data_IF_450050460312
#
_entry.id   IF_450050460312
#
_cell.length_a   1.000
_cell.length_b   1.000
_cell.length_c   1.000
_cell.angle_alpha   90.00
_cell.angle_beta   90.00
_cell.angle_gamma   90.00
#
_symmetry.space_group_name_H-M   'P 1'
#
loop_
_entity.id
_entity.type
_entity.pdbx_description
1 polymer ?
#
# COMPACT_ATOMS: atom_id res chain seq x y z
N UNK A 1 -9.98 19.60 17.70
CA UNK A 1 -10.18 18.35 18.57
C UNK A 1 -10.66 17.41 18.32
N UNK A 2 -9.66 16.58 16.82
CA UNK A 2 -10.07 15.62 16.50
C UNK A 2 -10.18 14.13 17.29
N UNK A 3 -10.97 13.56 16.72
CA UNK A 3 -11.07 12.45 17.79
C UNK A 3 -9.92 11.38 17.47
N UNK A 4 -9.04 11.29 19.03
CA UNK A 4 -8.31 10.41 18.88
C UNK A 4 -8.25 8.92 18.78
N UNK A 5 -9.62 8.31 18.61
CA UNK A 5 -10.06 7.15 18.55
C UNK A 5 -9.30 6.16 17.32
N UNK A 6 -9.35 6.63 16.31
CA UNK A 6 -8.93 5.73 14.85
C UNK A 6 -6.96 5.55 14.81
N UNK A 7 -6.78 4.62 14.50
CA UNK A 7 -5.57 4.13 14.38
C UNK A 7 -4.83 4.77 13.23
N UNK A 8 -3.64 5.23 13.62
CA UNK A 8 -2.76 5.80 12.60
C UNK A 8 -2.31 4.50 11.99
N UNK A 9 -2.20 4.68 10.30
CA UNK A 9 -2.31 4.16 8.94
C UNK A 9 -1.02 4.54 8.34
N UNK A 10 0.08 3.62 8.43
CA UNK A 10 1.63 3.86 7.41
C UNK A 10 1.22 2.73 6.48
N UNK A 11 1.55 3.58 5.62
CA UNK A 11 1.70 2.90 4.34
C UNK A 11 3.08 2.92 3.62
N UNK A 12 3.74 1.96 3.50
CA UNK A 12 4.92 1.21 2.83
C UNK A 12 4.63 0.89 1.19
N UNK A 13 5.36 1.54 0.70
CA UNK A 13 6.03 1.68 -1.18
C UNK A 13 7.11 1.39 -0.93
N UNK A 14 7.40 0.13 -1.11
CA UNK A 14 8.79 -0.38 -1.62
C UNK A 14 8.62 -0.22 -3.54
N UNK A 15 9.55 0.49 -4.05
CA UNK A 15 9.54 0.47 -5.53
C UNK A 15 8.22 1.68 -5.93
N UNK A 16 8.05 2.79 -5.96
CA UNK A 16 7.34 3.64 -6.31
C UNK A 16 6.70 3.68 -7.85
N UNK A 17 7.75 3.40 -8.95
CA UNK A 17 7.84 3.32 -9.59
C UNK A 17 7.15 1.84 -10.84
N UNK A 18 7.30 0.71 -10.04
CA UNK A 18 6.79 -0.34 -9.95
C UNK A 18 5.24 -0.39 -10.06
N UNK A 19 5.29 0.42 -8.79
CA UNK A 19 4.02 0.35 -8.13
C UNK A 19 2.83 1.58 -9.25
N UNK A 20 3.51 2.34 -9.90
CA UNK A 20 3.07 3.16 -10.87
C UNK A 20 2.77 2.55 -12.35
N UNK A 21 3.41 1.78 -12.59
CA UNK A 21 3.32 1.23 -13.76
C UNK A 21 2.55 -0.02 -13.87
N UNK A 22 2.54 -0.48 -12.72
CA UNK A 22 1.08 -1.47 -12.25
C UNK A 22 -0.24 -1.34 -12.52
N UNK A 23 -0.34 0.07 -11.84
CA UNK A 23 -1.30 0.52 -11.84
C UNK A 23 -1.75 1.88 -12.41
N UNK A 24 -1.26 2.13 -13.70
CA UNK A 24 -1.15 3.37 -14.76
C UNK A 24 -2.95 3.81 -14.38
N UNK A 25 -3.75 3.63 -14.64
CA UNK A 25 -4.91 4.11 -14.52
C UNK A 25 -5.55 4.45 -13.09
N UNK A 26 -5.06 4.39 -11.72
CA UNK A 26 -5.46 4.55 -10.31
C UNK A 26 -4.44 5.74 -10.05
N UNK A 27 -3.51 6.07 -10.36
CA UNK A 27 -2.27 7.54 -10.13
C UNK A 27 -2.79 8.04 -9.58
N UNK A 28 -4.28 8.63 -10.18
CA UNK A 28 -5.15 10.38 -10.05
C UNK A 28 -5.15 9.85 -8.02
N UNK A 29 -5.20 8.70 -7.72
CA UNK A 29 -5.96 8.79 -6.28
C UNK A 29 -4.57 8.87 -4.97
N UNK A 30 -3.47 8.14 -5.45
CA UNK A 30 -2.36 8.10 -4.72
C UNK A 30 -1.48 9.70 -4.54
N UNK A 31 -1.88 10.39 -5.32
CA UNK A 31 -0.79 11.75 -5.23
C UNK A 31 -1.68 12.92 -4.04
N UNK A 32 -2.94 12.65 -4.23
CA UNK A 32 -3.95 13.09 -3.19
C UNK A 32 -3.56 12.49 -2.07
N UNK A 33 -4.06 11.48 -1.75
CA UNK A 33 -3.81 10.66 -0.39
C UNK A 33 -2.09 11.25 0.18
N UNK A 34 -1.15 11.02 -0.31
CA UNK A 34 0.48 11.31 -0.28
C UNK A 34 0.61 12.60 0.43
N UNK A 35 -0.92 13.62 -0.61
CA UNK A 35 -0.79 15.01 -0.08
C UNK A 35 -1.34 15.18 1.52
N UNK A 36 -2.78 15.10 1.22
CA UNK A 36 -3.53 14.95 2.39
C UNK A 36 -3.69 14.15 3.52
N UNK A 37 -3.34 12.86 3.23
CA UNK A 37 -3.52 11.66 4.14
C UNK A 37 -3.32 12.37 5.96
N UNK A 38 -1.86 12.78 5.95
CA UNK A 38 -1.50 13.55 7.02
C UNK A 38 -2.34 13.95 8.17
N UNK A 39 -3.61 14.81 6.84
CA UNK A 39 -4.60 15.48 8.28
C UNK A 39 -5.65 14.36 8.77
N UNK A 40 -5.53 13.19 8.08
CA UNK A 40 -6.40 12.36 8.79
C UNK A 40 -5.81 10.53 9.04
N UNK A 41 -4.23 10.79 9.76
CA UNK A 41 -3.58 10.00 10.10
C UNK A 41 -3.01 9.17 9.20
N UNK A 42 -3.30 9.52 7.96
CA UNK A 42 -2.41 8.30 6.92
C UNK A 42 -1.20 8.60 6.65
N UNK A 43 0.19 8.29 6.90
CA UNK A 43 1.39 8.47 6.45
C UNK A 43 2.08 7.90 5.52
N UNK A 44 2.92 8.13 4.83
CA UNK A 44 4.03 7.30 3.86
C UNK A 44 5.16 6.99 3.61
N UNK A 45 5.51 6.18 3.61
CA UNK A 45 7.13 5.58 3.15
C UNK A 45 7.11 5.44 2.40
N UNK A 46 7.95 5.75 1.08
CA UNK A 46 8.03 5.20 -0.09
C UNK A 46 9.53 5.60 -0.24
N UNK A 47 10.09 4.41 -1.04
CA UNK A 47 11.10 3.84 -1.75
C UNK A 47 11.39 3.77 -2.99
N UNK A 48 12.62 4.21 -3.45
CA UNK A 48 12.49 3.56 -5.32
C UNK A 48 14.15 3.40 -5.50
N UNK A 49 14.40 2.80 -6.44
CA UNK A 49 15.89 3.04 -6.98
C UNK A 49 16.56 4.14 -6.90
N UNK A 50 15.36 4.76 -8.02
CA UNK A 50 16.13 5.84 -8.80
C UNK A 50 15.51 7.50 -8.05
N UNK A 51 15.91 8.47 -8.02
CA UNK A 51 14.67 9.72 -7.52
C UNK A 51 14.11 9.91 -8.58
N UNK A 52 14.34 9.90 -9.91
CA UNK A 52 13.69 10.48 -11.21
C UNK A 52 12.14 9.56 -11.39
N UNK A 53 12.43 8.36 -10.60
CA UNK A 53 10.97 7.41 -10.71
C UNK A 53 10.01 8.03 -9.84
N UNK A 54 10.50 8.96 -8.84
CA UNK A 54 9.39 9.26 -8.28
C UNK A 54 8.97 10.39 -8.22
N UNK A 55 9.48 11.32 -9.16
CA UNK A 55 9.04 12.77 -9.80
C UNK A 55 9.02 13.74 -8.93
N UNK A 56 9.11 14.85 -8.79
CA UNK A 56 8.89 16.09 -8.28
C UNK A 56 7.46 16.27 -7.57
N UNK A 57 6.36 15.80 -8.38
CA UNK A 57 4.94 16.07 -8.16
C UNK A 57 4.98 15.11 -6.61
N UNK A 58 5.67 14.16 -6.15
CA UNK A 58 5.59 13.19 -5.01
C UNK A 58 6.15 14.09 -4.18
N UNK A 59 7.86 13.85 -4.46
CA UNK A 59 8.55 14.71 -3.72
C UNK A 59 8.38 16.02 -2.79
N UNK A 60 7.78 16.58 -3.37
CA UNK A 60 7.10 17.99 -2.85
C UNK A 60 6.18 17.87 -1.65
N UNK A 61 6.22 16.68 -1.53
CA UNK A 61 4.95 16.29 -0.61
C UNK A 61 5.54 15.63 0.42
N UNK A 62 6.72 15.12 0.42
CA UNK A 62 8.07 14.30 1.59
C UNK A 62 8.78 15.27 1.84
N UNK A 63 8.43 15.68 3.47
CA UNK A 63 9.60 16.46 4.17
C UNK A 63 10.96 15.98 4.46
N UNK A 64 10.57 14.50 4.97
CA UNK A 64 11.58 13.61 5.50
C UNK A 64 12.53 13.15 3.88
N UNK A 65 13.15 13.10 3.59
CA UNK A 65 14.06 12.78 2.43
C UNK A 65 15.29 12.16 2.87
N UNK A 66 15.85 10.73 2.29
CA UNK A 66 17.11 9.91 2.50
C UNK A 66 17.29 9.51 1.38
N UNK A 67 19.02 9.48 0.50
CA UNK A 67 18.91 9.09 -0.15
C UNK A 67 20.70 8.41 0.54
N UNK A 68 21.18 7.60 0.14
CA UNK A 68 21.84 6.34 -0.13
C UNK A 68 22.38 6.74 -1.14
N UNK A 69 24.03 5.95 -1.33
CA UNK A 69 24.74 6.41 -2.94
C UNK A 69 24.11 5.90 -4.51
N UNK A 70 24.75 7.02 -4.91
CA UNK A 70 24.23 7.63 -6.57
C UNK A 70 24.73 7.43 -7.20
N UNK A 71 25.09 6.47 -8.45
CA UNK A 71 26.47 6.25 -9.21
C UNK A 71 25.79 8.22 -9.88
N UNK A 72 24.72 8.73 -10.01
CA UNK A 72 24.88 9.72 -10.57
C UNK A 72 24.38 10.98 -9.74
N UNK A 73 25.42 12.28 -10.03
CA UNK A 73 25.21 13.48 -8.54
C UNK A 73 23.95 13.93 -9.27
N UNK A 74 23.41 13.96 -10.27
CA UNK A 74 22.33 14.53 -10.69
C UNK A 74 21.25 13.96 -9.90
N UNK A 75 21.10 13.05 -9.32
CA UNK A 75 20.06 12.38 -8.43
C UNK A 75 19.77 12.63 -7.26
N UNK A 76 21.08 13.34 -6.24
CA UNK A 76 21.43 14.16 -5.16
C UNK A 76 20.47 15.61 -5.42
N UNK A 77 20.99 16.62 -6.92
CA UNK A 77 20.51 17.39 -7.29
C UNK A 77 18.41 17.13 -7.12
N UNK A 78 17.79 16.34 -7.69
CA UNK A 78 16.68 16.10 -7.69
C UNK A 78 15.77 15.30 -6.47
N UNK A 79 16.74 15.06 -5.56
CA UNK A 79 16.21 14.91 -3.85
C UNK A 79 16.24 15.96 -3.07
N UNK A 80 17.51 16.80 -3.38
CA UNK A 80 17.75 17.59 -2.24
C UNK A 80 17.88 18.94 -3.15
N UNK A 81 17.09 20.13 -3.48
CA UNK A 81 17.23 21.32 -4.46
C UNK A 81 18.27 21.81 -3.66
N UNK A 82 19.34 22.70 -4.78
CA UNK A 82 20.75 22.73 -4.68
C UNK A 82 21.54 21.94 -4.19
N UNK A 83 21.57 21.00 -4.00
CA UNK A 83 22.90 20.14 -3.04
C UNK A 83 23.81 19.59 -4.29
N UNK A 84 25.26 19.90 -3.39
CA UNK A 84 26.14 19.68 -4.19
C UNK A 84 26.94 18.43 -3.60
N UNK A 85 26.60 18.07 -2.27
CA UNK A 85 27.12 17.23 -1.61
C UNK A 85 26.99 15.54 -2.65
N UNK A 86 28.22 15.17 -2.48
CA UNK A 86 28.28 13.72 -2.71
C UNK A 86 28.76 12.17 -2.17
N UNK A 87 28.13 11.34 -2.05
CA UNK A 87 28.13 10.51 -1.29
C UNK A 87 29.73 9.77 -1.40
N UNK A 88 30.30 8.84 -0.71
CA UNK A 88 31.10 8.02 -0.87
C UNK A 88 30.88 6.46 -1.16
N UNK A 89 30.98 5.86 -1.67
CA UNK A 89 30.50 4.31 -1.91
C UNK A 89 30.85 3.63 -1.05
N UNK A 90 30.23 3.76 0.35
CA UNK A 90 30.18 2.97 1.49
C UNK A 90 28.89 2.64 2.12
N UNK A 91 28.54 1.48 2.43
CA UNK A 91 27.63 0.83 2.79
C UNK A 91 26.91 1.37 3.76
N UNK A 92 25.73 2.01 3.45
CA UNK A 92 25.02 2.87 4.88
C UNK A 92 24.80 4.43 4.85
N UNK A 93 26.31 4.71 3.71
CA UNK A 93 26.22 6.34 3.78
C UNK A 93 25.12 7.05 3.24
N UNK A 94 24.52 7.91 3.93
CA UNK A 94 23.17 8.48 3.27
C UNK A 94 23.54 10.13 3.21
N UNK A 95 22.62 10.84 2.82
CA UNK A 95 22.26 12.16 2.65
C UNK A 95 20.40 12.06 3.34
N UNK A 96 20.26 13.02 5.11
CA UNK A 96 19.18 13.24 5.16
C UNK A 96 18.89 14.37 5.37
N UNK A 97 17.86 14.54 4.77
CA UNK A 97 17.03 15.90 4.87
C UNK A 97 16.07 16.36 6.47
N UNK A 98 16.38 16.91 7.16
CA UNK A 98 15.75 17.45 8.19
C UNK A 98 15.62 18.56 8.51
N UNK A 99 14.22 19.31 9.09
CA UNK A 99 13.84 20.69 8.62
C UNK A 99 14.88 21.49 7.30
N UNK A 100 14.66 20.92 6.48
CA UNK A 100 15.26 21.52 5.21
C UNK A 100 16.58 21.61 5.14
N UNK A 101 17.21 21.02 5.83
CA UNK A 101 19.12 20.86 6.23
C UNK A 101 19.41 19.59 5.94
N UNK A 102 20.48 19.60 5.15
CA UNK A 102 21.07 18.10 4.76
C UNK A 102 22.48 17.86 5.12
N UNK A 103 22.22 16.34 5.73
CA UNK A 103 23.36 16.26 6.70
C UNK A 103 24.09 14.81 6.13
N UNK A 104 24.87 14.76 6.19
CA UNK A 104 25.91 12.93 5.72
C UNK A 104 25.63 12.10 7.25
N UNK A 105 25.44 11.28 6.83
CA UNK A 105 24.83 10.10 8.06
C UNK A 105 24.83 8.78 7.87
N UNK A 106 25.40 8.24 8.65
CA UNK A 106 25.78 6.57 8.68
C UNK A 106 24.70 6.17 8.99
N UNK A 107 23.85 5.21 8.65
CA UNK A 107 22.96 4.33 8.74
C UNK A 107 23.35 2.98 8.93
N UNK A 108 22.68 2.85 10.83
CA UNK A 108 22.89 1.37 10.92
C UNK A 108 22.28 0.38 10.98
N UNK A 109 22.80 -1.04 10.58
CA UNK A 109 22.01 -2.05 10.45
C UNK A 109 21.16 -2.55 11.79
N UNK A 110 19.15 -2.30 10.98
CA UNK A 110 18.76 -3.08 12.47
C UNK A 110 18.43 -4.79 12.73
N UNK A 111 19.40 -5.26 11.99
CA UNK A 111 19.52 -6.76 12.35
C UNK A 111 21.22 -7.26 11.96
N UNK A 112 21.72 -7.86 13.26
CA UNK A 112 22.87 -8.59 12.95
C UNK A 112 23.01 -9.32 11.75
N UNK A 113 24.35 -9.66 11.45
CA UNK A 113 24.57 -10.48 9.79
C UNK A 113 25.23 -10.70 9.14
N UNK A 114 25.79 -10.86 9.19
CA UNK A 114 27.45 -10.89 8.03
C UNK A 114 26.63 -10.98 6.63
N UNK A 115 26.07 -12.07 6.61
CA UNK A 115 25.56 -12.49 5.13
C UNK A 115 23.93 -12.12 5.25
N UNK A 116 23.38 -11.58 3.94
CA UNK A 116 22.13 -11.68 3.78
C UNK A 116 20.97 -12.44 4.18
N UNK A 117 21.03 -13.63 3.85
CA UNK A 117 20.24 -14.91 4.60
C UNK A 117 20.57 -14.48 6.39
N UNK A 118 21.30 -14.22 6.71
CA UNK A 118 21.19 -14.32 8.35
C UNK A 118 20.50 -12.89 8.83
N UNK A 119 20.52 -12.00 8.18
CA UNK A 119 19.78 -10.74 8.45
C UNK A 119 18.26 -10.70 8.30
N UNK A 120 18.16 -11.74 7.14
CA UNK A 120 16.53 -12.17 6.78
C UNK A 120 15.91 -13.11 7.93
N UNK A 121 16.30 -14.17 8.38
CA UNK A 121 16.23 -15.15 9.65
C UNK A 121 16.03 -14.26 10.79
N UNK A 122 17.37 -13.34 11.44
CA UNK A 122 16.77 -12.25 12.23
C UNK A 122 15.75 -11.42 12.57
N UNK A 123 15.53 -10.66 10.76
CA UNK A 123 14.23 -10.43 10.81
C UNK A 123 12.87 -10.99 11.16
N UNK A 124 13.12 -12.11 10.57
CA UNK A 124 11.25 -13.17 10.65
C UNK A 124 11.33 -13.54 12.18
N UNK A 125 12.29 -13.78 12.86
CA UNK A 125 11.96 -14.16 14.59
C UNK A 125 11.40 -12.92 15.47
N UNK A 126 12.12 -11.88 14.52
CA UNK A 126 11.46 -10.39 15.29
C UNK A 126 9.92 -10.48 14.42
N UNK A 127 9.66 -10.13 13.23
CA UNK A 127 8.42 -10.47 12.98
C UNK A 127 7.76 -11.03 13.53
N UNK A 128 7.69 -12.72 13.66
CA UNK A 128 7.19 -14.01 14.77
C UNK A 128 7.08 -12.92 15.86
N UNK A 129 8.42 -12.88 16.62
CA UNK A 129 7.62 -12.58 18.02
C UNK A 129 7.11 -11.33 18.12
N UNK A 130 6.83 -10.22 17.41
CA UNK A 130 6.13 -9.27 17.41
C UNK A 130 4.48 -9.83 16.91
N UNK A 131 4.26 -10.55 15.83
CA UNK A 131 3.05 -11.08 15.52
C UNK A 131 2.50 -11.95 17.03
N UNK A 132 3.26 -12.33 17.50
CA UNK A 132 2.51 -12.90 18.80
C UNK A 132 2.50 -12.11 19.90
N UNK A 133 2.79 -11.38 20.29
CA UNK A 133 2.98 -10.48 21.38
C UNK A 133 1.81 -9.32 20.70
N UNK A 134 1.24 -9.01 19.45
CA UNK A 134 0.11 -8.20 19.22
C UNK A 134 -0.89 -8.90 18.72
N UNK A 135 -1.33 -9.96 18.58
CA UNK A 135 -1.98 -11.06 18.30
C UNK A 135 -3.50 -10.71 17.55
N UNK A 136 -4.33 -9.67 18.48
CA UNK A 136 -4.79 -9.20 18.64
C UNK A 136 -5.16 -8.23 18.39
N UNK A 137 -4.43 -7.32 17.55
CA UNK A 137 -4.14 -5.81 17.24
C UNK A 137 -3.72 -5.91 15.36
N UNK A 138 -3.69 -6.23 14.54
CA UNK A 138 -3.98 -6.67 13.27
C UNK A 138 -4.06 -5.45 12.44
N UNK A 139 -3.36 -5.03 11.53
CA UNK A 139 -3.61 -4.28 10.33
C UNK A 139 -4.98 -5.27 9.90
N UNK A 140 -6.16 -4.27 8.97
CA UNK A 140 -6.88 -5.31 8.21
C UNK A 140 -6.71 -4.99 7.16
N UNK A 141 -6.57 -7.00 6.95
CA UNK A 141 -6.42 -7.55 5.34
C UNK A 141 -7.18 -7.02 4.63
N UNK A 142 -6.08 -6.61 3.20
CA UNK A 142 -7.07 -5.78 1.59
C UNK A 142 -7.14 -6.58 1.40
N UNK A 143 -9.12 -6.77 0.94
CA UNK A 143 -9.17 -7.50 0.39
C UNK A 143 -8.83 -7.89 -1.15
N UNK A 144 -8.28 -9.10 -1.75
CA UNK A 144 -8.45 -9.60 -2.91
C UNK A 144 -9.66 -10.40 -3.36
N UNK A 145 -9.87 -10.21 -5.00
CA UNK A 145 -11.22 -11.07 -5.55
C UNK A 145 -10.61 -12.41 -5.45
N UNK A 146 -11.44 -13.62 -5.00
CA UNK A 146 -10.44 -14.88 -4.83
C UNK A 146 -10.68 -15.10 -6.40
N UNK A 147 -9.86 -16.47 -6.80
CA UNK A 147 -9.85 -16.65 -7.83
C UNK A 147 -11.03 -17.73 -8.44
N UNK A 148 -11.95 -18.19 -7.16
CA UNK A 148 -13.18 -18.94 -7.28
C UNK A 148 -13.78 -18.26 -5.87
N UNK A 149 -14.93 -17.73 -6.79
CA UNK A 149 -16.07 -16.90 -5.78
C UNK A 149 -17.66 -18.21 -5.79
N UNK A 150 -17.62 -18.03 -5.05
CA UNK A 150 -18.56 -19.28 -4.68
C UNK A 150 -19.95 -19.17 -3.70
N UNK A 151 -20.59 -20.04 -3.28
CA UNK A 151 -21.90 -19.29 -2.31
C UNK A 151 -21.43 -19.46 -0.71
N UNK A 152 -20.11 -20.46 -0.96
CA UNK A 152 -19.58 -21.01 0.78
C UNK A 152 -18.78 -19.74 0.90
N UNK A 153 -17.78 -19.55 -0.09
CA UNK A 153 -17.08 -18.02 0.53
C UNK A 153 -18.00 -17.22 0.60
N UNK A 154 -18.88 -16.77 0.16
CA UNK A 154 -19.65 -15.72 0.39
C UNK A 154 -20.15 -15.69 1.90
N UNK A 155 -20.71 -17.10 2.44
CA UNK A 155 -21.00 -17.07 3.62
C UNK A 155 -19.87 -17.23 4.43
N UNK A 156 -18.82 -17.76 4.34
CA UNK A 156 -17.94 -17.62 5.13
C UNK A 156 -16.89 -16.05 5.77
N UNK A 157 -17.08 -15.79 4.36
CA UNK A 157 -16.49 -14.13 4.37
C UNK A 157 -17.24 -12.78 4.88
N UNK A 158 -18.40 -13.15 4.06
CA UNK A 158 -19.18 -12.16 4.26
C UNK A 158 -20.49 -12.74 4.93
N UNK A 159 -20.33 -13.00 6.64
CA UNK A 159 -21.55 -13.46 6.72
C UNK A 159 -22.54 -12.62 6.80
N UNK A 160 -22.48 -11.26 7.02
CA UNK A 160 -23.41 -10.25 7.48
C UNK A 160 -24.06 -9.87 6.25
N UNK A 161 -23.47 -10.20 4.67
CA UNK A 161 -24.60 -9.96 3.62
C UNK A 161 -25.47 -11.05 3.22
N UNK A 162 -25.69 -11.98 4.04
CA UNK A 162 -27.16 -13.10 4.27
C UNK A 162 -28.22 -12.22 4.61
N UNK A 163 -29.29 -11.43 3.97
CA UNK A 163 -30.83 -11.88 4.78
C UNK A 163 -31.32 -12.05 3.90
N UNK A 164 -32.49 -12.30 4.70
CA UNK A 164 -33.43 -13.08 3.87
C UNK A 164 -34.21 -12.39 3.34
N UNK A 165 -34.49 -12.80 1.97
CA UNK A 165 -35.32 -11.91 0.67
C UNK A 165 -34.13 -11.11 -0.13
N UNK A 166 -32.37 -11.54 0.33
CA UNK A 166 -31.96 -11.00 -0.43
C UNK A 166 -30.75 -11.27 -0.92
N UNK A 167 -30.29 -11.46 -2.65
CA UNK A 167 -29.71 -12.62 -3.44
C UNK A 167 -28.52 -11.57 -3.76
N UNK A 168 -27.42 -12.01 -3.01
CA UNK A 168 -25.93 -11.80 -2.91
C UNK A 168 -25.61 -12.39 -4.72
N UNK A 169 -25.20 -11.21 -5.63
CA UNK A 169 -24.81 -11.41 -6.62
C UNK A 169 -23.47 -11.36 -7.12
N UNK A 170 -22.77 -11.36 -7.16
CA UNK A 170 -20.78 -11.04 -6.63
C UNK A 170 -20.26 -10.55 -5.98
N UNK A 171 -18.97 -10.03 -6.10
CA UNK A 171 -17.90 -9.06 -5.21
C UNK A 171 -17.86 -7.59 -6.06
N UNK A 172 -18.49 -6.99 -5.92
CA UNK A 172 -18.09 -5.81 -6.34
C UNK A 172 -16.55 -5.42 -7.07
N UNK A 173 -15.78 -5.39 -7.87
CA UNK A 173 -14.43 -5.09 -8.50
C UNK A 173 -13.51 -4.22 -7.72
N UNK A 174 -13.85 -3.15 -7.29
CA UNK A 174 -13.25 -2.15 -6.44
C UNK A 174 -13.39 -1.77 -4.98
N UNK A 175 -14.33 -2.34 -4.33
CA UNK A 175 -14.44 -2.26 -3.06
C UNK A 175 -14.09 -3.92 -2.47
N UNK A 176 -14.07 -5.31 -3.29
CA UNK A 176 -14.18 -6.58 -3.09
C UNK A 176 -15.38 -6.25 -1.89
N UNK A 177 -16.42 -6.10 -2.31
CA UNK A 177 -17.57 -6.13 -1.07
C UNK A 177 -18.62 -7.06 -1.90
N UNK A 178 -19.49 -7.93 -1.34
CA UNK A 178 -20.73 -8.20 -2.13
C UNK A 178 -21.76 -7.22 -2.39
N UNK A 179 -21.96 -7.38 -3.47
CA UNK A 179 -23.02 -6.62 -4.63
C UNK A 179 -24.68 -7.79 -4.08
N UNK A 180 -25.36 -7.11 -3.62
CA UNK A 180 -26.41 -8.16 -3.64
C UNK A 180 -27.59 -7.23 -4.21
N UNK A 181 -29.17 -8.18 -4.49
CA UNK A 181 -30.20 -7.31 -4.22
C UNK A 181 -31.34 -8.05 -3.61
N UNK A 182 -31.75 -6.89 -3.26
CA UNK A 182 -33.20 -6.63 -2.23
C UNK A 182 -34.06 -7.52 -2.74
N UNK A 183 -34.98 -8.07 -2.62
CA UNK A 183 -36.52 -8.98 -3.39
C UNK A 183 -37.35 -8.74 -2.07
N UNK A 184 -37.49 -7.88 -0.94
CA UNK A 184 -38.22 -7.83 0.00
C UNK A 184 -39.25 -7.07 -0.57
N UNK A 185 -39.34 -6.22 -1.18
CA UNK A 185 -40.37 -5.07 -1.70
C UNK A 185 -40.44 -5.62 -2.97
N UNK A 186 -40.01 -6.52 -3.54
CA UNK A 186 -40.69 -7.12 -4.74
C UNK A 186 -39.58 -6.30 -5.78
N UNK A 187 -39.85 -7.33 -6.81
CA UNK A 187 -38.75 -6.52 -7.81
C UNK A 187 -38.73 -7.29 -9.17
N UNK A 188 -38.39 -6.74 -10.28
CA UNK A 188 -37.68 -7.43 -11.64
C UNK A 188 -36.71 -7.49 -11.80
N UNK A 189 -35.43 -8.42 -11.97
CA UNK A 189 -34.56 -8.26 -12.39
C UNK A 189 -34.10 -8.91 -13.88
N UNK A 190 -33.74 -8.11 -15.06
CA UNK A 190 -33.33 -8.17 -16.12
C UNK A 190 -31.83 -9.09 -16.55
N UNK A 191 -31.88 -9.94 -16.65
CA UNK A 191 -29.97 -10.32 -16.91
C UNK A 191 -30.25 -10.31 -18.09
N UNK A 192 -29.19 -9.50 -18.95
CA UNK A 192 -28.98 -9.96 -20.29
C UNK A 192 -27.34 -9.53 -20.33
N UNK A 193 -26.95 -11.19 -21.71
CA UNK A 193 -25.68 -11.28 -22.20
C UNK A 193 -25.49 -12.27 -23.37
N UNK A 194 -24.97 -12.05 -24.03
CA UNK A 194 -24.31 -13.30 -25.14
C UNK A 194 -24.69 -14.17 -24.51
N UNK A 195 -24.81 -15.69 -26.10
CA UNK A 195 -24.37 -16.79 -25.47
C UNK A 195 -23.50 -17.22 -25.16
N UNK A 196 -23.57 -18.80 -23.65
CA UNK A 196 -21.95 -19.21 -23.13
C UNK A 196 -21.33 -18.18 -22.41
N UNK A 197 -21.94 -17.27 -22.22
CA UNK A 197 -21.40 -16.11 -21.05
C UNK A 197 -22.10 -16.22 -19.67
N UNK A 198 -22.92 -17.46 -19.47
CA UNK A 198 -22.69 -17.51 -17.75
C UNK A 198 -24.41 -17.51 -17.38
N UNK A 199 -25.15 -16.44 -18.58
CA UNK A 199 -26.55 -16.18 -17.64
C UNK A 199 -27.64 -17.76 -17.74
N UNK A 200 -27.24 -18.24 -18.95
CA UNK A 200 -28.41 -19.46 -18.55
C UNK A 200 -27.67 -20.25 -16.98
N UNK A 201 -27.01 -19.67 -16.25
CA UNK A 201 -26.32 -20.83 -15.05
C UNK A 201 -27.07 -19.96 -14.18
N UNK A 202 -26.82 -18.50 -14.00
CA UNK A 202 -27.16 -17.46 -13.22
C UNK A 202 -28.61 -17.70 -13.29
N UNK A 203 -29.41 -17.74 -14.09
CA UNK A 203 -31.40 -18.31 -13.68
C UNK A 203 -31.58 -19.53 -13.41
#
# INVERSE_FOLDING_TARGET
TGKTDLPQIIVFIDNLTALKEMYLQDQDYLLPLCRDGIAVGISFVVANAQTSGIGYRYLNNFEGRITLFCNETSEYGMMFEGCRMKLPDIPGRSLVQINKNIFECQMYLSFEGEKEFERVQEIRKFVEMQNGKYAGQKARVIPEIPKELNAEYIQKVYPSYQKQGSVVLGLDYNTVLPDAIDFTSGGMLTLSGKKEKGKDIFA
#
